data_IF_335257426062
#
_entry.id   IF_335257426062
#
_cell.length_a   1.000
_cell.length_b   1.000
_cell.length_c   1.000
_cell.angle_alpha   90.00
_cell.angle_beta   90.00
_cell.angle_gamma   90.00
#
_symmetry.space_group_name_H-M   'P 1'
#
loop_
_entity.id
_entity.type
_entity.pdbx_description
1 polymer ?
#
# COMPACT_ATOMS: atom_id res chain seq x y z
N UNK A 1 24.53 47.77 -11.62
CA UNK A 1 23.63 46.57 -11.98
C UNK A 1 23.65 45.49 -11.29
N UNK A 2 23.80 44.74 -10.55
CA UNK A 2 24.01 43.66 -10.55
C UNK A 2 22.88 43.01 -9.38
N UNK A 3 21.62 43.22 -9.53
CA UNK A 3 20.41 42.40 -8.33
C UNK A 3 19.71 41.72 -9.48
N UNK A 4 19.74 41.90 -10.57
CA UNK A 4 18.72 40.80 -11.40
C UNK A 4 18.96 39.71 -11.63
N UNK A 5 20.58 38.92 -11.37
CA UNK A 5 20.85 37.68 -11.62
C UNK A 5 20.39 36.50 -10.52
N UNK A 6 20.42 37.13 -9.64
CA UNK A 6 20.46 36.07 -8.48
C UNK A 6 18.82 36.11 -7.72
N UNK A 7 18.25 36.62 -7.98
CA UNK A 7 16.52 36.70 -7.82
C UNK A 7 15.79 35.02 -9.26
N UNK A 8 16.39 35.34 -10.26
CA UNK A 8 16.21 33.97 -11.03
C UNK A 8 16.60 33.10 -10.70
N UNK A 9 17.76 32.35 -10.44
CA UNK A 9 18.61 31.76 -9.89
C UNK A 9 17.81 30.86 -8.52
N UNK A 10 17.40 31.92 -7.51
CA UNK A 10 16.73 31.87 -6.53
C UNK A 10 15.45 31.20 -6.43
N UNK A 11 14.85 31.44 -7.56
CA UNK A 11 13.41 30.95 -8.15
C UNK A 11 13.62 29.79 -8.75
N UNK A 12 14.65 29.63 -9.29
CA UNK A 12 14.72 28.02 -10.09
C UNK A 12 15.31 26.80 -9.20
N UNK A 13 15.80 27.34 -8.10
CA UNK A 13 16.00 26.09 -7.56
C UNK A 13 14.84 26.78 -6.61
N UNK A 14 14.20 27.25 -6.51
CA UNK A 14 13.04 27.17 -5.52
C UNK A 14 11.83 26.00 -6.26
N UNK A 15 11.47 26.33 -7.59
CA UNK A 15 11.01 25.71 -8.57
C UNK A 15 11.29 24.08 -8.77
N UNK A 16 12.64 24.03 -8.80
CA UNK A 16 13.40 22.39 -8.71
C UNK A 16 12.55 22.02 -7.71
N UNK A 17 12.97 22.27 -6.46
CA UNK A 17 12.69 22.25 -4.82
C UNK A 17 11.06 21.96 -4.77
N UNK A 18 10.44 22.82 -5.39
CA UNK A 18 8.93 22.81 -4.71
C UNK A 18 8.73 21.12 -6.03
N UNK A 19 8.69 21.39 -7.04
CA UNK A 19 8.89 20.03 -8.36
C UNK A 19 9.39 19.13 -7.65
N UNK A 20 10.48 19.35 -7.18
CA UNK A 20 11.03 17.43 -6.40
C UNK A 20 9.88 17.11 -5.48
N UNK A 21 9.44 18.10 -4.59
CA UNK A 21 8.59 18.08 -3.31
C UNK A 21 7.68 17.19 -3.70
N UNK A 22 6.77 17.79 -5.10
CA UNK A 22 5.71 17.09 -5.21
C UNK A 22 5.79 15.76 -5.56
N UNK A 23 6.97 15.89 -6.56
CA UNK A 23 7.12 14.49 -7.05
C UNK A 23 7.63 13.08 -6.17
N UNK A 24 7.59 13.74 -4.70
CA UNK A 24 8.41 12.77 -3.78
C UNK A 24 6.96 12.66 -2.79
N UNK A 25 6.22 13.47 -3.16
CA UNK A 25 5.00 13.19 -2.12
C UNK A 25 3.92 12.12 -2.83
N UNK A 26 3.55 11.90 -3.98
CA UNK A 26 2.81 11.15 -4.73
C UNK A 26 1.06 11.61 -4.61
N UNK A 27 0.35 11.09 -5.51
CA UNK A 27 -0.88 11.01 -4.83
C UNK A 27 -1.42 10.23 -4.31
N UNK A 28 -2.20 9.82 -3.24
CA UNK A 28 -1.99 8.87 -2.23
C UNK A 28 -2.80 7.37 -3.15
N UNK A 29 -3.45 7.45 -4.04
CA UNK A 29 -3.65 6.19 -4.73
C UNK A 29 -2.46 5.97 -5.57
N UNK A 30 -1.90 6.37 -5.86
CA UNK A 30 -0.46 5.61 -6.51
C UNK A 30 0.68 5.19 -5.74
N UNK A 31 0.53 5.80 -4.16
CA UNK A 31 1.08 5.13 -3.06
C UNK A 31 0.61 3.53 -2.87
N UNK A 32 -0.75 3.81 -2.34
CA UNK A 32 -1.33 2.69 -2.15
C UNK A 32 -1.42 1.72 -3.48
N UNK A 33 -1.55 2.18 -4.39
CA UNK A 33 -1.13 0.99 -5.66
C UNK A 33 0.11 0.21 -6.19
N UNK A 34 1.43 1.34 -5.56
CA UNK A 34 2.80 0.80 -5.10
C UNK A 34 3.06 -0.54 -4.12
N UNK A 35 2.09 0.21 -2.38
CA UNK A 35 2.02 -0.68 -1.68
C UNK A 35 1.55 -2.22 -1.95
N UNK A 36 0.48 -2.12 -2.52
CA UNK A 36 -0.44 -3.36 -3.64
C UNK A 36 0.30 -3.96 -4.37
N UNK A 37 1.16 -3.39 -5.39
CA UNK A 37 1.80 -4.60 -6.44
C UNK A 37 3.00 -4.74 -5.38
N UNK A 38 3.73 -3.93 -5.03
CA UNK A 38 5.08 -5.19 -3.92
C UNK A 38 4.68 -5.89 -3.50
N UNK A 39 3.47 -5.97 -3.01
CA UNK A 39 3.09 -7.12 -1.49
C UNK A 39 2.86 -8.00 -2.92
N UNK A 40 1.98 -7.57 -4.01
CA UNK A 40 1.54 -9.08 -4.60
C UNK A 40 2.92 -9.63 -5.62
N UNK A 41 3.53 -8.71 -5.96
CA UNK A 41 4.46 -9.44 -6.90
C UNK A 41 5.56 -9.94 -6.18
N UNK A 42 6.31 -9.19 -5.14
CA UNK A 42 7.76 -9.57 -4.69
C UNK A 42 7.53 -10.37 -3.32
N UNK A 43 6.83 -10.58 -2.66
CA UNK A 43 6.63 -11.44 -1.45
C UNK A 43 6.84 -12.67 -1.26
N UNK A 44 8.01 -12.86 -0.65
CA UNK A 44 9.05 -14.23 -0.31
C UNK A 44 8.40 -14.73 1.38
N UNK A 45 7.39 -14.40 1.76
CA UNK A 45 7.29 -14.77 2.85
C UNK A 45 6.98 -16.33 3.15
N UNK A 46 7.07 -16.91 1.35
CA UNK A 46 6.10 -18.56 1.58
C UNK A 46 7.56 -19.06 0.53
N UNK A 47 8.87 -18.72 0.30
CA UNK A 47 9.30 -18.77 -0.50
C UNK A 47 8.96 -18.38 -2.70
N UNK A 48 8.48 -17.05 -2.36
CA UNK A 48 8.57 -16.75 -3.77
C UNK A 48 7.34 -17.08 -4.57
N UNK A 49 6.33 -17.11 -3.83
CA UNK A 49 5.25 -18.34 -5.15
C UNK A 49 4.10 -18.28 -5.10
N UNK A 50 3.78 -16.75 -4.19
CA UNK A 50 2.20 -17.13 -3.65
C UNK A 50 1.44 -16.67 -4.73
N UNK A 51 1.20 -16.61 -6.21
CA UNK A 51 1.13 -15.77 -7.32
C UNK A 51 -0.56 -16.16 -7.30
N UNK A 52 -1.63 -15.53 -6.60
CA UNK A 52 -2.48 -15.56 -6.00
C UNK A 52 -3.32 -14.92 -6.79
N UNK A 53 -4.47 -16.20 -7.32
CA UNK A 53 -5.46 -15.84 -8.34
C UNK A 53 -6.38 -15.16 -7.88
N UNK A 54 -6.61 -14.97 -6.87
CA UNK A 54 -7.99 -14.41 -6.36
C UNK A 54 -7.15 -13.28 -4.88
N UNK A 55 -7.26 -12.26 -4.45
CA UNK A 55 -7.43 -10.90 -4.26
C UNK A 55 -8.45 -10.63 -3.46
N UNK A 56 -8.34 -10.41 -1.92
CA UNK A 56 -9.45 -9.79 -1.00
C UNK A 56 -8.50 -8.46 -0.69
N UNK A 57 -9.02 -7.30 -0.87
CA UNK A 57 -8.73 -5.79 -0.49
C UNK A 57 -9.56 -5.18 0.49
N UNK A 58 -9.35 -5.08 1.67
CA UNK A 58 -9.93 -4.17 2.90
C UNK A 58 -10.10 -2.79 2.09
N UNK A 59 -11.37 -2.06 2.42
CA UNK A 59 -11.83 -0.81 1.81
C UNK A 59 -11.56 0.13 3.35
N UNK A 60 -11.43 -0.47 4.31
CA UNK A 60 -10.48 0.01 5.47
C UNK A 60 -8.99 0.42 5.74
N UNK A 61 -8.79 1.57 6.18
CA UNK A 61 -7.05 1.75 6.65
C UNK A 61 -7.13 1.55 8.39
N UNK A 62 -6.50 1.26 8.44
CA UNK A 62 -6.28 0.92 9.78
C UNK A 62 -4.88 2.18 10.43
N UNK A 63 -5.01 2.62 11.74
CA UNK A 63 -4.02 3.40 12.25
C UNK A 63 -2.59 2.46 12.36
N UNK A 64 -2.95 1.32 13.07
CA UNK A 64 -1.92 0.11 12.85
C UNK A 64 -2.28 -1.03 12.63
N UNK A 65 -1.41 -1.62 11.15
CA UNK A 65 -2.52 -2.88 10.14
C UNK A 65 -2.92 -3.83 11.90
N UNK A 66 -2.99 -3.95 13.08
CA UNK A 66 -2.68 -4.86 13.64
C UNK A 66 -4.35 -4.18 14.80
N UNK A 67 -4.12 -3.26 14.60
CA UNK A 67 -5.78 -2.67 15.39
C UNK A 67 -6.80 -3.25 14.78
N UNK A 68 -7.44 -3.16 15.42
CA UNK A 68 -9.51 -3.33 15.68
C UNK A 68 -10.22 -2.26 14.91
N UNK A 69 -9.45 -0.88 15.17
CA UNK A 69 -10.09 -0.16 14.92
C UNK A 69 -9.56 0.77 13.65
N UNK A 70 -10.14 1.52 12.53
CA UNK A 70 -10.40 2.01 11.18
C UNK A 70 -10.14 3.45 11.35
N UNK A 71 -9.06 4.02 11.16
CA UNK A 71 -8.76 5.44 10.68
C UNK A 71 -9.42 6.32 9.89
N UNK A 72 -10.09 5.14 8.38
CA UNK A 72 -10.36 5.79 6.87
C UNK A 72 -10.42 4.74 5.98
N UNK A 73 -11.06 5.22 5.25
CA UNK A 73 -11.55 4.43 3.81
C UNK A 73 -10.57 4.67 2.98
N UNK A 74 -10.32 3.39 1.87
CA UNK A 74 -9.02 3.76 0.70
C UNK A 74 -9.95 4.73 -0.16
N UNK A 75 -8.80 5.47 -0.81
CA UNK A 75 -9.49 6.58 -1.99
C UNK A 75 -9.85 6.08 -2.67
N UNK A 76 -10.69 6.33 -3.21
CA UNK A 76 -11.87 5.88 -4.12
C UNK A 76 -10.86 5.60 -5.87
N UNK A 77 -9.65 6.81 -5.89
CA UNK A 77 -8.59 6.78 -6.89
C UNK A 77 -7.74 5.53 -6.73
N UNK A 78 -7.67 5.09 -5.73
CA UNK A 78 -6.88 3.76 -4.94
C UNK A 78 -7.25 2.73 -5.48
N UNK A 79 -8.94 2.67 -5.21
CA UNK A 79 -9.68 1.25 -5.72
C UNK A 79 -9.92 0.88 -6.69
N UNK A 80 -9.71 2.49 -8.21
CA UNK A 80 -9.83 2.35 -9.29
C UNK A 80 -8.78 2.04 -10.01
N UNK A 81 -7.22 2.48 -9.07
CA UNK A 81 -5.59 1.71 -9.82
C UNK A 81 -5.61 0.38 -9.43
N UNK A 82 -6.44 -0.12 -8.15
CA UNK A 82 -5.75 -1.72 -8.00
C UNK A 82 -6.81 -2.33 -8.33
N UNK A 83 -7.91 -1.97 -8.48
CA UNK A 83 -9.03 -2.89 -9.91
C UNK A 83 -8.29 -2.62 -11.21
N UNK A 84 -7.71 -1.55 -12.15
CA UNK A 84 -7.39 -1.76 -12.91
C UNK A 84 -5.87 -2.55 -13.11
N UNK A 85 -5.63 -2.20 -12.25
CA UNK A 85 -3.61 -3.09 -11.86
C UNK A 85 -4.21 -4.96 -11.98
N UNK A 86 -5.56 -5.13 -11.17
CA UNK A 86 -5.66 -6.45 -10.99
C UNK A 86 -6.33 -6.57 -12.30
N UNK A 87 -7.35 -6.35 -13.13
CA UNK A 87 -7.68 -6.69 -14.14
C UNK A 87 -6.30 -7.17 -15.44
N UNK A 88 -5.11 -5.55 -15.69
CA UNK A 88 -4.38 -5.93 -16.21
C UNK A 88 -3.31 -7.15 -16.34
N UNK A 89 -3.57 -8.03 -15.20
CA UNK A 89 -2.98 -8.89 -14.32
C UNK A 89 -3.50 -10.37 -14.78
N UNK A 90 -5.01 -10.36 -14.52
CA UNK A 90 -6.06 -11.18 -14.77
C UNK A 90 -6.17 -11.55 -13.40
N UNK A 91 -6.25 -11.59 -12.01
CA UNK A 91 -6.52 -11.00 -11.00
C UNK A 91 -8.01 -10.97 -10.34
N UNK A 92 -8.50 -11.87 -9.99
CA UNK A 92 -10.08 -11.45 -9.20
C UNK A 92 -9.64 -10.82 -8.04
N UNK A 93 -10.28 -9.55 -7.92
CA UNK A 93 -10.26 -8.77 -6.84
C UNK A 93 -11.41 -8.44 -6.43
N UNK A 94 -11.58 -8.78 -4.97
CA UNK A 94 -12.91 -8.18 -4.02
C UNK A 94 -12.36 -7.60 -2.99
N UNK A 95 -13.51 -6.31 -3.03
CA UNK A 95 -12.66 -5.47 -1.65
C UNK A 95 -14.20 -5.69 -0.86
N UNK A 96 -13.84 -5.75 0.36
CA UNK A 96 -14.14 -6.20 1.75
C UNK A 96 -14.56 -5.24 2.36
N UNK A 97 -15.82 -4.99 3.07
CA UNK A 97 -16.06 -3.91 4.15
C UNK A 97 -17.32 -4.64 4.75
N UNK A 98 -17.75 -3.92 5.71
CA UNK A 98 -18.61 -4.15 7.25
C UNK A 98 -20.11 -4.74 6.22
N UNK A 99 -20.71 -4.26 4.70
CA UNK A 99 -21.20 -4.12 4.00
C UNK A 99 -21.05 -5.72 3.17
N UNK A 100 -20.04 -5.59 2.52
CA UNK A 100 -19.79 -7.08 2.48
C UNK A 100 -18.28 -7.44 2.37
N UNK A 101 -18.81 -8.30 3.70
CA UNK A 101 -18.36 -9.18 4.95
C UNK A 101 -17.38 -10.25 4.11
N UNK A 102 -16.38 -10.84 4.40
CA UNK A 102 -15.36 -12.03 3.88
C UNK A 102 -16.47 -13.00 4.56
N UNK A 103 -16.31 -13.99 3.38
CA UNK A 103 -16.93 -15.58 4.02
C UNK A 103 -16.42 -16.24 4.55
N UNK A 104 -15.85 -16.61 6.22
CA UNK A 104 -15.08 -17.20 6.66
C UNK A 104 -15.51 -18.84 6.99
N UNK A 105 -14.42 -20.09 6.83
CA UNK A 105 -15.40 -21.25 7.32
C UNK A 105 -15.29 -21.06 8.42
N UNK A 106 -15.38 -22.74 9.26
CA UNK A 106 -15.31 -22.53 10.97
C UNK A 106 -14.03 -22.48 12.01
N UNK A 107 -12.93 -22.30 10.90
CA UNK A 107 -11.83 -22.15 11.23
C UNK A 107 -10.96 -21.11 11.12
N UNK A 108 -11.77 -19.85 10.62
CA UNK A 108 -11.44 -18.79 10.22
C UNK A 108 -10.77 -18.14 8.93
N UNK A 109 -10.84 -18.84 8.17
CA UNK A 109 -10.36 -19.10 6.85
C UNK A 109 -11.56 -18.54 5.76
N UNK A 110 -10.91 -17.65 4.76
CA UNK A 110 -11.33 -17.17 3.93
C UNK A 110 -12.18 -18.31 2.77
N UNK A 111 -13.31 -18.23 2.43
CA UNK A 111 -14.28 -19.60 1.86
C UNK A 111 -13.79 -19.14 0.31
N UNK A 112 -12.75 -20.18 -0.61
CA UNK A 112 -12.68 -20.19 -1.86
C UNK A 112 -10.86 -19.96 -1.70
N UNK A 113 -10.10 -19.30 -0.59
CA UNK A 113 -8.59 -19.13 -0.78
C UNK A 113 -8.38 -17.95 -1.67
N UNK A 114 -7.38 -18.00 -1.49
CA UNK A 114 -6.58 -16.51 -2.27
C UNK A 114 -5.32 -15.77 -1.02
N UNK A 115 -5.49 -14.45 -1.46
CA UNK A 115 -4.59 -13.70 -0.49
C UNK A 115 -5.48 -12.15 0.43
N UNK A 116 -6.02 -12.29 1.23
CA UNK A 116 -6.31 -10.61 1.59
C UNK A 116 -4.91 -9.37 1.80
N UNK A 117 -5.11 -8.49 1.89
CA UNK A 117 -4.27 -7.42 1.36
C UNK A 117 -5.18 -5.93 2.81
N UNK A 118 -4.36 -5.42 3.52
CA UNK A 118 -4.82 -4.62 4.54
C UNK A 118 -3.84 -3.46 4.48
N UNK A 119 -4.31 -2.28 4.53
CA UNK A 119 -3.57 -0.96 4.50
C UNK A 119 -3.24 -0.20 5.71
N UNK A 120 -2.11 0.30 6.20
CA UNK A 120 -1.75 1.04 7.77
C UNK A 120 -2.07 2.15 6.96
N UNK A 121 -1.87 3.22 7.86
CA UNK A 121 -2.50 4.68 7.48
C UNK A 121 -1.05 5.12 7.03
N UNK A 122 -1.30 6.24 6.22
CA UNK A 122 -0.05 6.49 4.76
C UNK A 122 0.45 8.16 6.09
N UNK A 123 1.60 7.83 6.83
CA UNK A 123 2.10 8.87 7.38
C UNK A 123 3.26 9.71 5.74
N UNK A 124 3.17 10.51 6.02
CA UNK A 124 3.78 11.75 5.30
C UNK A 124 4.49 12.71 5.34
N UNK A 125 5.94 12.88 6.21
CA UNK A 125 7.12 13.63 5.94
C UNK A 125 7.34 14.52 5.11
N UNK A 126 8.13 15.35 5.05
CA UNK A 126 9.34 16.37 4.78
C UNK A 126 10.07 15.75 3.24
N UNK A 127 10.66 14.49 3.70
CA UNK A 127 11.20 13.92 2.94
C UNK A 127 11.08 12.24 2.54
N UNK A 128 9.86 11.93 3.34
CA UNK A 128 9.82 10.19 3.55
C UNK A 128 8.18 10.44 3.57
N UNK A 129 7.55 8.93 2.57
CA UNK A 129 6.39 8.83 2.93
C UNK A 129 6.40 7.18 3.16
N UNK A 130 5.49 6.87 4.05
CA UNK A 130 5.91 5.73 5.12
C UNK A 130 4.21 5.21 4.74
N UNK A 131 4.14 3.98 4.62
CA UNK A 131 2.59 3.22 4.60
C UNK A 131 3.08 1.40 4.95
N UNK A 132 2.23 1.35 5.78
CA UNK A 132 2.34 -0.23 6.14
C UNK A 132 1.22 -0.66 5.34
N UNK A 133 1.66 -1.89 4.51
CA UNK A 133 0.92 -3.10 3.99
C UNK A 133 0.65 -4.47 4.58
N UNK A 134 -0.07 -5.00 4.95
CA UNK A 134 0.28 -6.34 5.16
C UNK A 134 -1.02 -6.97 3.84
N UNK A 135 -0.23 -8.71 3.93
CA UNK A 135 -1.00 -9.79 3.44
C UNK A 135 -0.37 -10.85 4.09
N UNK A 136 -2.36 -11.19 3.76
CA UNK A 136 -2.27 -12.70 4.68
C UNK A 136 -2.64 -13.88 3.41
N UNK A 137 -2.09 -15.34 3.77
CA UNK A 137 -3.17 -16.11 3.42
C UNK A 137 -4.41 -16.19 3.48
N UNK A 138 -5.16 -16.46 3.06
CA UNK A 138 -6.44 -16.12 2.81
C UNK A 138 -7.56 -17.58 3.46
N UNK A 139 -6.43 -18.66 3.56
CA UNK A 139 -6.57 -20.16 3.41
C UNK A 139 -6.02 -20.53 4.88
N UNK A 140 -5.50 -19.41 5.48
CA UNK A 140 -4.70 -19.62 7.34
C UNK A 140 -5.24 -18.75 8.39
N UNK A 141 -5.91 -19.64 8.86
CA UNK A 141 -6.16 -19.30 10.41
C UNK A 141 -5.46 -17.78 10.98
N UNK A 142 -4.10 -18.44 10.79
CA UNK A 142 -3.03 -17.19 11.73
C UNK A 142 -1.64 -17.74 10.10
N UNK A 143 -1.50 -16.02 9.79
CA UNK A 143 -0.44 -16.26 8.92
C UNK A 143 -0.36 -15.40 7.91
N UNK A 144 0.71 -13.99 7.99
CA UNK A 144 0.85 -13.15 6.82
C UNK A 144 1.95 -12.46 7.22
N UNK A 145 2.42 -11.78 6.38
CA UNK A 145 3.65 -10.38 6.62
C UNK A 145 3.18 -9.24 6.32
N UNK A 146 3.51 -8.11 7.63
CA UNK A 146 3.44 -6.81 7.23
C UNK A 146 4.78 -6.23 6.68
N UNK A 147 4.78 -5.40 5.25
CA UNK A 147 5.70 -4.77 5.04
C UNK A 147 5.35 -2.84 5.04
N UNK A 148 6.69 -2.56 5.45
CA UNK A 148 5.84 -1.26 5.00
C UNK A 148 7.37 -0.50 3.77
N UNK A 149 6.66 0.09 3.57
CA UNK A 149 7.37 0.97 2.40
C UNK A 149 7.70 2.06 2.34
N UNK A 150 8.81 2.84 2.41
CA UNK A 150 9.29 4.13 2.55
C UNK A 150 9.44 4.44 1.02
N UNK A 151 9.38 5.99 0.49
CA UNK A 151 10.05 6.40 -0.35
C UNK A 151 10.78 7.48 0.08
N UNK A 152 12.09 7.16 -0.49
CA UNK A 152 13.00 8.33 -0.25
C UNK A 152 13.87 8.50 -1.85
N UNK A 153 13.56 9.73 -1.85
CA UNK A 153 14.62 10.40 -2.87
C UNK A 153 14.21 10.18 -3.95
N UNK A 154 12.39 9.85 -4.37
CA UNK A 154 12.09 9.82 -5.74
C UNK A 154 12.09 7.99 -6.18
N UNK A 155 12.42 7.34 -5.18
CA UNK A 155 12.22 5.69 -5.30
C UNK A 155 11.75 5.52 -4.02
N UNK A 156 10.62 4.25 -4.45
CA UNK A 156 9.88 3.24 -3.80
C UNK A 156 10.78 2.40 -2.82
N UNK A 157 11.24 2.02 -1.93
CA UNK A 157 11.83 0.76 -1.52
C UNK A 157 11.06 0.47 -0.17
N UNK A 158 11.00 -1.30 -0.42
CA UNK A 158 10.49 -2.26 0.35
C UNK A 158 11.34 -2.15 1.27
N UNK A 159 10.47 -1.87 2.94
CA UNK A 159 11.64 -2.34 3.41
C UNK A 159 10.99 -3.21 4.93
N UNK A 160 11.26 -4.56 4.75
CA UNK A 160 10.53 -5.46 5.70
C UNK A 160 11.19 -4.93 7.04
N UNK A 161 9.67 -4.50 7.81
CA UNK A 161 10.11 -4.33 9.32
C UNK A 161 8.86 -4.84 10.09
N UNK A 162 8.99 -5.83 10.66
CA UNK A 162 7.91 -6.11 11.91
C UNK A 162 7.08 -7.60 10.93
N UNK A 163 7.83 -8.59 10.46
CA UNK A 163 7.34 -9.77 10.73
C UNK A 163 6.91 -9.97 12.14
N UNK A 164 5.27 -9.83 12.46
CA UNK A 164 4.81 -9.95 12.81
C UNK A 164 3.87 -11.41 12.48
N UNK A 165 3.76 -12.11 13.03
CA UNK A 165 2.71 -13.20 13.32
C UNK A 165 1.69 -12.68 14.11
N UNK A 166 0.46 -12.80 13.53
CA UNK A 166 -0.55 -12.21 14.40
C UNK A 166 -0.95 -13.70 13.98
N UNK A 167 -1.30 -14.17 15.84
CA UNK A 167 -1.85 -15.60 16.20
C UNK A 167 -2.88 -15.48 16.06
#
# INVERSE_FOLDING_TARGET
MYFLKNGSISLLVLAIVTTAMLMTQGKDAEIYLIAFSNVIDKDDTYGGGLNPQKIYVSKQIYPDIYSNETSALLPKDAEAAIKTYCDDNGLELIFYDETTPLQLNEIGEVVGGGVRVEFGELTKSFIVSEIDVSIYIANMASGGTTYTLYRWFGGWKLWSSRMAWIS
#
